data_IF_535037391990
#
_entry.id   IF_535037391990
#
_cell.length_a   1.000
_cell.length_b   1.000
_cell.length_c   1.000
_cell.angle_alpha   90.00
_cell.angle_beta   90.00
_cell.angle_gamma   90.00
#
_symmetry.space_group_name_H-M   'P 1'
#
loop_
_entity.id
_entity.type
_entity.pdbx_description
1 polymer ?
#
# COMPACT_ATOMS: atom_id res chain seq x y z
N UNK A 1 18.54 8.15 -0.31
CA UNK A 1 18.16 8.34 1.13
C UNK A 1 17.17 7.34 1.37
N UNK A 2 17.44 6.74 2.21
CA UNK A 2 16.41 5.90 2.81
C UNK A 2 15.26 6.32 3.53
N UNK A 3 13.96 6.40 3.41
CA UNK A 3 13.05 6.83 3.88
C UNK A 3 12.78 6.19 5.79
N UNK A 4 12.60 6.91 6.46
CA UNK A 4 12.43 6.64 7.75
C UNK A 4 10.67 7.07 8.26
N UNK A 5 10.04 6.23 8.90
CA UNK A 5 8.60 6.11 8.85
C UNK A 5 8.22 5.87 10.46
N UNK A 6 7.79 6.30 11.71
CA UNK A 6 7.16 6.21 12.54
C UNK A 6 5.75 5.54 12.85
N UNK A 7 5.96 4.39 13.04
CA UNK A 7 4.57 3.36 13.67
C UNK A 7 4.44 3.27 15.21
N UNK A 8 3.50 3.56 15.70
CA UNK A 8 3.56 3.81 16.98
C UNK A 8 4.89 4.15 18.11
N UNK A 9 5.03 3.74 18.60
CA UNK A 9 6.31 4.13 19.29
C UNK A 9 7.64 3.75 19.00
N UNK A 10 7.51 3.14 17.67
CA UNK A 10 8.84 2.74 16.42
C UNK A 10 8.88 3.21 15.33
N UNK A 11 10.65 3.84 15.06
CA UNK A 11 11.06 4.42 14.01
C UNK A 11 11.34 3.21 12.97
N UNK A 12 10.97 3.15 12.29
CA UNK A 12 11.30 1.93 10.70
C UNK A 12 12.33 2.57 9.64
N UNK A 13 13.57 1.91 9.21
CA UNK A 13 14.12 2.37 7.50
C UNK A 13 13.61 2.14 6.83
N UNK A 14 13.22 2.62 5.83
CA UNK A 14 12.21 1.64 4.83
C UNK A 14 13.68 1.49 3.66
N UNK A 15 13.89 0.45 3.64
CA UNK A 15 14.44 0.29 2.62
C UNK A 15 13.69 -0.18 0.97
N UNK A 16 14.79 -0.48 -0.62
CA UNK A 16 14.70 -0.74 -1.54
C UNK A 16 14.45 -2.10 -2.15
N UNK A 17 13.45 -2.83 -3.02
CA UNK A 17 13.75 -3.81 -3.11
C UNK A 17 14.67 -3.85 -4.70
N UNK A 18 15.31 -4.82 -4.74
CA UNK A 18 15.83 -5.10 -6.00
C UNK A 18 15.12 -5.49 -7.23
N UNK A 19 15.91 -5.24 -8.51
CA UNK A 19 15.09 -5.05 -9.82
C UNK A 19 13.96 -5.92 -9.94
N UNK A 20 14.74 -7.79 -9.49
CA UNK A 20 14.09 -8.55 -9.67
C UNK A 20 12.23 -8.26 -8.37
N UNK A 21 12.63 -8.69 -7.40
CA UNK A 21 11.91 -8.09 -6.46
C UNK A 21 10.37 -7.34 -6.63
N UNK A 22 11.19 -6.21 -7.37
CA UNK A 22 10.31 -5.22 -7.97
C UNK A 22 9.14 -5.72 -9.23
N UNK A 23 9.96 -6.23 -9.88
CA UNK A 23 9.26 -6.94 -10.91
C UNK A 23 8.06 -7.76 -10.40
N UNK A 24 8.36 -8.75 -9.89
CA UNK A 24 8.00 -10.12 -9.20
C UNK A 24 6.49 -9.33 -8.14
N UNK A 25 6.56 -8.21 -7.32
CA UNK A 25 5.60 -7.56 -6.70
C UNK A 25 4.62 -6.77 -7.86
N UNK A 26 5.11 -5.87 -8.30
CA UNK A 26 4.35 -5.03 -9.23
C UNK A 26 3.60 -5.36 -10.12
N UNK A 27 4.12 -7.34 -10.97
CA UNK A 27 3.47 -8.11 -11.31
C UNK A 27 1.67 -8.38 -10.35
N UNK A 28 2.50 -9.24 -9.27
CA UNK A 28 1.28 -9.88 -8.35
C UNK A 28 0.25 -8.89 -8.22
N UNK A 29 0.45 -7.62 -8.09
CA UNK A 29 -0.31 -6.47 -7.28
C UNK A 29 -1.38 -5.38 -8.87
N UNK A 30 -0.19 -5.72 -9.90
CA UNK A 30 -0.57 -5.35 -11.03
C UNK A 30 -2.52 -6.03 -11.70
N UNK A 31 -3.17 -6.71 -10.89
CA UNK A 31 -4.73 -7.39 -11.21
C UNK A 31 -5.13 -6.86 -10.46
N UNK A 32 -4.83 -5.90 -9.18
CA UNK A 32 -6.09 -5.25 -8.52
C UNK A 32 -6.16 -3.36 -8.72
N UNK A 33 -4.68 -3.57 -9.52
CA UNK A 33 -4.62 -1.74 -9.76
C UNK A 33 -6.35 -1.13 -10.68
N UNK A 34 -7.04 -1.81 -11.53
CA UNK A 34 -8.23 -1.81 -12.03
C UNK A 34 -9.56 -1.41 -10.95
N UNK A 35 -9.48 -2.37 -10.08
CA UNK A 35 -10.53 -2.28 -9.47
C UNK A 35 -10.40 -0.96 -8.00
N UNK A 36 -9.37 -0.84 -8.23
CA UNK A 36 -8.85 0.29 -7.00
C UNK A 36 -8.66 1.48 -7.07
N UNK A 37 -8.57 1.87 -8.71
CA UNK A 37 -8.88 3.14 -9.76
C UNK A 37 -9.81 4.36 -8.69
N UNK A 38 -11.01 4.00 -9.10
CA UNK A 38 -11.82 4.83 -8.76
C UNK A 38 -11.35 5.51 -7.00
N UNK A 39 -11.24 4.34 -6.20
CA UNK A 39 -10.74 5.11 -5.26
C UNK A 39 -9.60 5.69 -5.12
N UNK A 40 -8.10 5.77 -6.11
CA UNK A 40 -7.06 5.94 -5.86
C UNK A 40 -7.61 7.48 -6.79
N UNK A 41 -8.57 7.74 -7.09
CA UNK A 41 -8.88 8.87 -7.80
C UNK A 41 -9.34 10.04 -6.70
N UNK A 42 -10.36 9.26 -6.12
CA UNK A 42 -10.93 9.82 -4.73
C UNK A 42 -10.31 10.53 -3.62
N UNK A 43 -9.64 9.30 -3.37
CA UNK A 43 -8.37 9.86 -2.15
C UNK A 43 -7.42 10.96 -3.24
N UNK A 44 -7.19 11.23 -4.10
CA UNK A 44 -6.29 12.43 -5.12
C UNK A 44 -6.83 13.22 -5.04
N UNK A 45 -8.67 13.66 -4.78
CA UNK A 45 -9.10 14.50 -4.74
C UNK A 45 -9.52 15.14 -3.61
N UNK A 46 -9.16 13.93 -2.52
CA UNK A 46 -8.76 14.59 -0.98
C UNK A 46 -10.65 14.20 -0.85
N UNK A 47 -11.72 13.61 -1.22
CA UNK A 47 -12.82 13.28 -1.17
C UNK A 47 -13.01 12.22 -0.16
N UNK A 48 -12.08 11.26 -0.36
CA UNK A 48 -12.04 10.01 0.28
C UNK A 48 -11.74 10.17 2.49
N UNK A 49 -10.62 11.64 2.07
CA UNK A 49 -10.25 11.89 3.15
C UNK A 49 -11.51 12.59 4.64
N UNK A 50 -11.74 13.10 3.38
CA UNK A 50 -13.07 14.04 4.09
C UNK A 50 -14.37 12.98 4.89
N UNK A 51 -14.38 11.82 3.87
CA UNK A 51 -15.30 10.91 4.81
C UNK A 51 -14.66 10.09 5.44
N UNK A 52 -13.82 9.48 5.52
CA UNK A 52 -12.78 9.14 7.23
C UNK A 52 -13.09 10.09 8.26
N UNK A 53 -12.64 11.34 7.97
CA UNK A 53 -12.79 12.32 9.05
C UNK A 53 -13.97 12.96 9.51
N UNK A 54 -14.79 12.37 8.90
CA UNK A 54 -16.77 12.80 9.29
C UNK A 54 -17.29 11.63 10.01
N UNK A 55 -16.41 10.19 9.82
CA UNK A 55 -16.32 8.72 11.11
C UNK A 55 -15.86 9.39 12.11
N UNK A 56 -14.84 9.38 12.11
CA UNK A 56 -13.92 10.07 13.12
C UNK A 56 -14.22 10.50 14.26
N UNK A 57 -15.05 12.14 13.48
CA UNK A 57 -15.76 12.81 14.49
C UNK A 57 -16.30 12.68 14.99
N UNK A 58 -17.41 11.40 14.94
CA UNK A 58 -17.85 10.78 16.04
C UNK A 58 -19.19 11.77 15.84
N UNK A 59 -20.24 12.37 14.83
CA UNK A 59 -21.60 12.81 15.02
C UNK A 59 -22.48 11.75 15.15
N UNK A 60 -22.76 11.39 16.73
CA UNK A 60 -23.13 10.61 17.14
C UNK A 60 -24.91 10.29 17.09
N UNK A 61 -25.21 10.67 16.30
CA UNK A 61 -26.75 10.35 15.23
C UNK A 61 -26.67 9.21 14.13
N UNK A 62 -24.86 9.30 13.54
CA UNK A 62 -25.24 7.90 12.84
C UNK A 62 -24.34 7.07 12.79
N UNK A 63 -23.92 6.44 13.81
CA UNK A 63 -23.54 4.67 13.87
C UNK A 63 -24.22 3.68 13.43
N UNK A 64 -25.32 4.31 12.54
CA UNK A 64 -26.17 3.61 11.76
C UNK A 64 -25.74 3.78 10.26
N UNK A 65 -24.49 4.04 9.96
CA UNK A 65 -24.26 4.14 8.29
C UNK A 65 -23.03 3.39 8.28
N UNK A 66 -22.43 2.79 8.97
CA UNK A 66 -21.18 1.93 7.88
C UNK A 66 -21.43 1.69 6.64
N UNK A 67 -22.00 1.90 6.30
CA UNK A 67 -22.73 1.37 4.43
C UNK A 67 -21.70 2.46 3.57
N UNK A 68 -21.86 3.68 3.89
CA UNK A 68 -21.38 4.45 2.84
C UNK A 68 -19.40 4.04 3.15
N UNK A 69 -18.92 3.70 4.50
CA UNK A 69 -17.35 3.29 4.65
C UNK A 69 -17.68 1.92 3.84
N UNK A 70 -18.09 0.73 3.91
CA UNK A 70 -18.23 -0.28 3.22
C UNK A 70 -18.05 -0.52 2.22
N UNK A 71 -19.26 0.49 1.43
CA UNK A 71 -19.83 0.68 -0.05
C UNK A 71 -17.86 1.21 -0.67
N UNK A 72 -17.34 2.06 -0.11
CA UNK A 72 -16.60 2.77 -0.05
C UNK A 72 -14.84 1.74 -0.23
N UNK A 73 -14.85 1.10 0.88
CA UNK A 73 -13.74 -0.12 1.03
C UNK A 73 -14.10 -1.34 -0.03
N UNK A 74 -15.37 -1.81 -0.30
CA UNK A 74 -16.07 -3.06 -1.23
C UNK A 74 -14.58 -3.24 -2.46
N UNK A 75 -14.39 -2.46 -3.25
CA UNK A 75 -13.37 -2.59 -4.20
C UNK A 75 -12.22 -3.51 -3.40
N UNK A 76 -11.52 -2.56 -2.22
CA UNK A 76 -10.45 -3.58 -1.49
C UNK A 76 -10.98 -4.31 -1.32
N UNK A 77 -11.79 -4.90 -0.37
CA UNK A 77 -12.43 -6.28 0.17
C UNK A 77 -12.19 -7.17 -1.19
N UNK A 78 -12.76 -7.00 -2.25
CA UNK A 78 -12.96 -7.70 -3.32
C UNK A 78 -11.36 -8.37 -4.02
N UNK A 79 -11.06 -6.92 -4.04
CA UNK A 79 -9.28 -6.97 -4.54
C UNK A 79 -8.31 -7.97 -4.05
N UNK A 80 -8.59 -7.46 -2.40
CA UNK A 80 -7.69 -8.69 -1.47
C UNK A 80 -8.36 -10.05 -1.18
N UNK A 81 -10.04 -10.45 -1.26
CA UNK A 81 -10.58 -11.79 -1.15
C UNK A 81 -10.02 -12.34 -2.26
N UNK A 82 -9.68 -11.76 -3.58
CA UNK A 82 -9.60 -12.60 -5.21
C UNK A 82 -7.92 -12.54 -5.15
N UNK A 83 -7.09 -12.25 -4.39
CA UNK A 83 -5.32 -12.49 -4.28
C UNK A 83 -5.38 -13.65 -3.31
N UNK A 84 -4.52 -14.52 -4.75
CA UNK A 84 -3.72 -15.83 -4.11
C UNK A 84 -3.34 -15.13 -2.82
N UNK A 85 -3.35 -16.36 -1.94
CA UNK A 85 -2.48 -16.46 -0.35
C UNK A 85 -0.60 -16.60 -0.63
N UNK A 86 -0.50 -17.30 -1.39
CA UNK A 86 0.80 -17.17 -1.87
C UNK A 86 1.57 -15.93 -2.04
N UNK A 87 0.48 -15.01 -3.26
CA UNK A 87 0.91 -13.66 -3.88
C UNK A 87 0.81 -12.75 -2.44
N UNK A 88 -0.24 -12.65 -1.87
CA UNK A 88 0.06 -11.65 -0.62
C UNK A 88 1.69 -12.23 0.20
N UNK A 89 1.26 -13.44 0.67
CA UNK A 89 2.26 -13.75 1.68
C UNK A 89 3.52 -13.86 0.99
N UNK A 90 4.21 -13.62 -0.23
CA UNK A 90 5.15 -13.32 -1.39
C UNK A 90 5.51 -12.22 -1.13
N UNK A 91 4.31 -11.01 -1.51
CA UNK A 91 4.48 -9.39 -1.00
C UNK A 91 4.76 -8.92 -0.05
N UNK A 92 4.36 -9.79 1.30
CA UNK A 92 4.58 -8.90 2.57
C UNK A 92 6.00 -9.42 2.67
N UNK A 93 5.82 -10.42 3.08
CA UNK A 93 7.51 -11.18 3.54
C UNK A 93 8.68 -10.26 2.59
N UNK A 94 8.36 -10.08 1.10
CA UNK A 94 9.88 -9.44 0.43
C UNK A 94 9.71 -8.28 0.73
N UNK A 95 8.74 -7.29 0.68
CA UNK A 95 8.50 -5.96 1.13
C UNK A 95 9.07 -5.79 2.98
N UNK A 96 8.86 -6.48 3.93
CA UNK A 96 9.20 -6.17 4.61
C UNK A 96 11.08 -6.60 5.08
N UNK A 97 11.27 -7.73 4.28
CA UNK A 97 12.74 -8.28 4.08
C UNK A 97 13.61 -7.28 3.78
N UNK A 98 13.33 -5.69 3.63
CA UNK A 98 14.25 -4.68 3.11
C UNK A 98 13.60 -3.33 4.35
N UNK A 99 12.78 -3.35 5.38
CA UNK A 99 12.52 -3.08 6.38
C UNK A 99 13.49 -3.09 7.85
N UNK A 100 14.04 -2.01 8.35
CA UNK A 100 14.79 -2.12 9.41
C UNK A 100 14.01 -1.32 10.97
N UNK A 101 14.03 -1.97 11.90
CA UNK A 101 13.89 -1.88 13.16
C UNK A 101 15.00 -1.50 13.83
N UNK A 102 15.78 0.39 14.22
CA UNK A 102 16.74 -0.33 14.71
C UNK A 102 17.91 -1.05 13.57
N UNK A 103 19.02 -1.92 13.85
CA UNK A 103 19.51 -2.31 13.18
C UNK A 103 19.55 -3.69 12.78
N UNK A 104 18.19 -4.10 13.22
CA UNK A 104 17.14 -5.61 12.88
C UNK A 104 16.76 -5.29 12.12
N UNK A 105 16.97 -6.45 10.98
CA UNK A 105 15.61 -6.55 9.67
C UNK A 105 14.51 -7.01 10.46
N UNK A 106 13.42 -6.50 9.74
CA UNK A 106 11.66 -6.88 9.95
C UNK A 106 11.36 -8.22 9.75
N UNK A 107 11.86 -8.79 8.26
CA UNK A 107 11.57 -9.64 8.03
C UNK A 107 12.78 -10.75 7.13
N UNK A 108 12.80 -11.73 8.12
CA UNK A 108 13.89 -12.57 7.45
C UNK A 108 13.67 -14.24 6.17
N UNK A 109 13.34 -14.20 5.61
CA UNK A 109 13.16 -15.28 4.38
C UNK A 109 11.37 -15.08 4.38
N UNK A 110 10.49 -15.81 5.60
CA UNK A 110 9.34 -16.57 5.59
C UNK A 110 8.49 -15.88 7.07
N UNK A 111 9.96 -15.45 8.09
CA UNK A 111 9.48 -15.05 9.47
C UNK A 111 10.01 -13.81 9.55
N UNK A 112 8.51 -13.24 10.91
CA UNK A 112 8.72 -11.85 10.49
C UNK A 112 9.05 -11.84 11.98
N UNK A 113 10.37 -11.06 12.42
CA UNK A 113 11.15 -10.96 13.76
C UNK A 113 10.73 -10.52 14.95
N UNK A 114 9.74 -9.83 14.80
CA UNK A 114 9.05 -8.85 15.75
C UNK A 114 7.29 -9.77 16.10
N UNK A 115 8.19 -9.49 17.62
CA UNK A 115 6.21 -10.13 18.01
C UNK A 115 5.15 -9.14 18.41
N UNK A 116 5.32 -8.01 18.19
CA UNK A 116 4.51 -6.57 18.50
C UNK A 116 3.98 -6.48 17.35
N UNK A 117 4.41 -7.17 16.33
CA UNK A 117 4.05 -6.55 14.79
C UNK A 117 2.79 -7.00 14.47
N UNK A 118 1.71 -6.73 14.19
CA UNK A 118 0.32 -6.83 14.08
C UNK A 118 0.10 -6.19 12.65
N UNK A 119 -0.95 -6.59 11.99
CA UNK A 119 -1.34 -6.43 10.48
C UNK A 119 -1.72 -4.93 10.08
N UNK A 120 -1.81 -4.20 10.97
CA UNK A 120 -1.88 -2.51 11.83
C UNK A 120 -0.42 -1.90 11.48
N UNK A 121 0.23 -2.83 11.55
CA UNK A 121 1.60 -2.03 11.68
C UNK A 121 2.22 -2.24 10.41
N UNK A 122 2.30 -3.65 9.38
CA UNK A 122 2.83 -4.49 8.68
C UNK A 122 2.30 -3.80 7.58
N UNK A 123 0.94 -3.41 7.51
CA UNK A 123 0.22 -2.50 6.05
C UNK A 123 1.02 -1.84 5.53
N UNK A 124 0.95 -0.49 6.53
CA UNK A 124 1.70 1.10 6.36
C UNK A 124 2.93 0.29 5.87
N UNK A 125 4.04 -0.53 6.20
CA UNK A 125 5.65 -1.04 6.08
C UNK A 125 5.45 -1.07 4.68
N UNK A 126 4.92 -2.27 4.25
CA UNK A 126 4.66 -2.46 2.64
C UNK A 126 4.18 -1.57 1.81
N UNK A 127 2.76 -0.63 2.07
CA UNK A 127 2.98 0.54 1.40
C UNK A 127 3.72 0.97 1.21
N UNK A 128 4.97 1.73 2.31
CA UNK A 128 5.47 2.25 2.28
C UNK A 128 6.65 1.89 1.47
N UNK A 129 7.22 0.56 1.41
CA UNK A 129 8.16 -0.12 0.70
C UNK A 129 7.83 -0.29 -0.77
N UNK A 130 6.37 -0.33 -1.36
CA UNK A 130 6.25 -0.38 -2.50
C UNK A 130 6.04 1.25 -3.04
N UNK A 131 5.63 2.24 -2.32
CA UNK A 131 6.02 3.20 -2.91
C UNK A 131 7.36 3.62 -3.15
N UNK A 132 8.44 3.44 -2.23
CA UNK A 132 9.84 3.54 -2.35
C UNK A 132 10.39 2.93 -3.61
N UNK A 133 9.88 1.59 -3.77
CA UNK A 133 10.63 0.64 -4.81
C UNK A 133 10.23 0.92 -5.98
N UNK A 134 9.06 1.27 -6.25
CA UNK A 134 8.19 0.78 -7.31
C UNK A 134 8.14 2.00 -8.48
N UNK A 135 8.55 3.42 -7.30
CA UNK A 135 8.76 4.62 -7.87
C UNK A 135 9.33 4.79 -9.39
N UNK A 136 10.29 4.84 -9.27
CA UNK A 136 10.88 4.82 -10.63
C UNK A 136 9.96 3.96 -11.74
N UNK A 137 9.08 2.74 -11.78
CA UNK A 137 8.50 1.83 -12.44
C UNK A 137 7.20 3.10 -12.94
N UNK A 138 6.44 3.24 -11.65
CA UNK A 138 5.58 4.35 -11.80
C UNK A 138 5.38 5.17 -12.70
N UNK A 139 6.78 6.34 -12.51
CA UNK A 139 6.96 7.34 -13.27
C UNK A 139 7.73 6.92 -14.90
N UNK A 140 8.47 6.09 -14.64
CA UNK A 140 8.50 5.36 -15.94
C UNK A 140 7.47 5.04 -17.22
N UNK A 141 6.11 4.55 -16.36
CA UNK A 141 4.91 4.40 -16.81
C UNK A 141 4.42 6.03 -17.35
N UNK A 142 3.85 6.43 -16.46
CA UNK A 142 3.48 7.65 -16.20
C UNK A 142 4.42 8.73 -17.71
N UNK A 143 5.48 8.78 -17.72
CA UNK A 143 5.97 9.41 -18.14
C UNK A 143 6.01 9.03 -19.99
N UNK A 144 6.04 7.62 -20.24
CA UNK A 144 5.25 7.15 -21.28
C UNK A 144 4.43 7.29 -21.84
N UNK A 145 2.69 7.18 -20.89
CA UNK A 145 1.40 7.11 -21.46
C UNK A 145 1.52 9.24 -21.89
N UNK A 146 2.02 10.03 -21.22
CA UNK A 146 2.29 11.26 -21.02
C UNK A 146 2.89 11.83 -23.02
N UNK A 147 3.63 11.18 -22.94
CA UNK A 147 4.52 11.45 -24.24
C UNK A 147 3.31 10.60 -25.78
N UNK A 148 2.86 9.71 -25.37
CA UNK A 148 1.82 8.91 -26.28
C UNK A 148 0.33 10.38 -26.34
N UNK A 149 0.09 10.94 -25.16
CA UNK A 149 -0.93 11.74 -25.49
C UNK A 149 -0.65 13.09 -26.43
N UNK A 150 0.57 13.56 -25.80
CA UNK A 150 1.59 14.73 -27.00
C UNK A 150 1.49 14.32 -28.10
N UNK A 151 1.55 13.00 -28.92
CA UNK A 151 1.80 12.92 -30.13
C UNK A 151 0.31 12.52 -30.86
N UNK A 152 -0.53 12.45 -30.11
CA UNK A 152 -2.01 12.06 -30.30
C UNK A 152 -2.49 13.39 -30.75
N UNK A 153 -1.89 14.91 -30.41
CA UNK A 153 -2.67 15.93 -30.86
C UNK A 153 -2.13 16.42 -32.00
#
# INVERSE_FOLDING_TARGET
MNEVINIGEHEYTIGRLNALDQFHVSRKIAPVIPTLMPIISEVAKGDFTKTIESIEQGDNNELGNLEPLAQALEPFMDAFAKMPEDDVNYIIHKCLSVVKRGSSIVCRGQSIMFDDLDMGQILPLVVAVIRVSLSNFIQGLLMKASAIQSQST
#
